data_IF_959068460147
#
_entry.id   IF_959068460147
#
_cell.length_a   1.000
_cell.length_b   1.000
_cell.length_c   1.000
_cell.angle_alpha   90.00
_cell.angle_beta   90.00
_cell.angle_gamma   90.00
#
_symmetry.space_group_name_H-M   'P 1'
#
loop_
_entity.id
_entity.type
_entity.pdbx_description
1 polymer ?
#
# COMPACT_ATOMS: atom_id res chain seq x y z
N UNK A 1 16.19 5.26 16.64
CA UNK A 1 16.44 6.71 16.87
C UNK A 1 17.60 7.15 16.28
N UNK A 2 18.00 8.13 15.73
CA UNK A 2 18.91 8.38 15.18
C UNK A 2 19.14 9.99 15.81
N UNK A 3 18.80 10.24 16.73
CA UNK A 3 19.18 11.66 16.86
C UNK A 3 20.77 11.85 17.45
N UNK A 4 21.09 11.07 17.50
CA UNK A 4 22.77 11.57 17.67
C UNK A 4 23.38 12.26 15.69
N UNK A 5 23.00 11.65 15.50
CA UNK A 5 23.28 12.03 13.71
C UNK A 5 22.72 13.41 13.25
N UNK A 6 21.34 13.54 13.77
CA UNK A 6 20.86 14.39 13.10
C UNK A 6 21.49 16.10 13.93
N UNK A 7 21.81 15.36 15.39
CA UNK A 7 22.49 16.63 16.19
C UNK A 7 23.74 16.73 15.58
N UNK A 8 24.77 16.14 15.02
CA UNK A 8 25.61 16.31 14.58
C UNK A 8 25.96 16.94 12.79
N UNK A 9 24.97 17.03 12.37
CA UNK A 9 24.69 17.30 11.60
C UNK A 9 23.98 19.00 10.97
N UNK A 10 22.80 18.86 11.91
CA UNK A 10 22.41 20.30 12.28
C UNK A 10 23.52 20.95 12.99
N UNK A 11 24.76 20.69 13.53
CA UNK A 11 25.84 21.36 14.05
C UNK A 11 27.04 21.75 13.19
N UNK A 12 27.16 21.02 12.39
CA UNK A 12 27.61 20.58 10.67
C UNK A 12 27.17 22.11 9.99
N UNK A 13 25.61 22.02 9.61
CA UNK A 13 25.50 22.79 8.40
C UNK A 13 24.92 24.15 9.48
N UNK A 14 25.10 24.37 10.53
CA UNK A 14 24.48 25.74 11.31
C UNK A 14 23.34 25.58 11.01
N UNK A 15 22.11 24.77 11.28
CA UNK A 15 20.87 24.90 10.59
C UNK A 15 20.63 23.63 11.50
N UNK A 16 19.39 23.55 12.26
CA UNK A 16 18.34 23.21 12.44
C UNK A 16 17.33 22.35 11.96
N UNK A 17 17.17 23.34 10.51
CA UNK A 17 15.90 22.85 9.40
C UNK A 17 16.25 21.67 8.40
N UNK A 18 17.08 20.58 9.70
CA UNK A 18 17.31 19.23 9.06
C UNK A 18 16.71 18.61 9.56
N UNK A 19 16.07 17.45 8.13
CA UNK A 19 15.26 16.37 8.60
C UNK A 19 16.20 14.93 7.92
N UNK A 20 16.21 13.65 9.09
CA UNK A 20 16.59 12.89 8.64
C UNK A 20 15.80 11.85 8.78
N UNK A 21 15.43 10.83 7.35
CA UNK A 21 14.54 10.20 7.38
C UNK A 21 15.36 8.74 6.71
N UNK A 22 14.30 7.40 7.52
CA UNK A 22 14.92 6.05 6.99
C UNK A 22 14.77 5.82 5.29
N UNK A 23 15.02 5.48 4.60
CA UNK A 23 13.78 5.02 3.50
C UNK A 23 13.28 3.96 3.58
N UNK A 24 13.47 2.68 4.44
CA UNK A 24 12.93 1.66 4.32
C UNK A 24 11.41 1.79 5.36
N UNK A 25 11.49 2.78 5.96
CA UNK A 25 10.49 2.90 6.48
C UNK A 25 9.33 4.32 6.29
N UNK A 26 9.90 4.87 5.40
CA UNK A 26 9.02 5.88 5.04
C UNK A 26 7.57 5.22 3.90
N UNK A 27 6.86 5.76 4.00
CA UNK A 27 5.90 5.60 2.42
C UNK A 27 6.35 5.06 1.22
N UNK A 28 6.08 4.33 0.24
CA UNK A 28 6.43 4.10 -1.15
C UNK A 28 7.05 5.31 -1.78
N UNK A 29 5.58 5.86 -1.68
CA UNK A 29 5.27 7.04 -2.80
C UNK A 29 6.41 8.44 -2.09
N UNK A 30 7.01 8.50 -0.63
CA UNK A 30 7.60 9.69 -0.29
C UNK A 30 9.07 8.71 -0.81
N UNK A 31 9.12 7.67 -0.72
CA UNK A 31 10.41 7.01 -1.56
C UNK A 31 11.13 6.89 -2.98
N UNK A 32 9.48 7.04 -3.76
CA UNK A 32 9.86 7.49 -4.94
C UNK A 32 9.65 8.97 -5.27
N UNK A 33 9.49 9.74 -4.55
CA UNK A 33 9.46 10.80 -5.07
C UNK A 33 11.03 11.79 -4.03
N UNK A 34 11.35 11.31 -3.62
CA UNK A 34 12.80 11.12 -2.95
C UNK A 34 13.70 10.85 -4.06
N UNK A 35 13.60 9.86 -4.72
CA UNK A 35 14.57 9.45 -5.78
C UNK A 35 14.25 10.20 -7.28
N UNK A 36 12.83 10.82 -7.25
CA UNK A 36 12.74 11.68 -8.48
C UNK A 36 13.52 13.28 -8.45
N UNK A 37 13.25 13.44 -7.27
CA UNK A 37 13.52 14.68 -7.13
C UNK A 37 14.93 15.28 -6.36
N UNK A 38 15.48 14.47 -5.44
CA UNK A 38 16.11 14.49 -5.09
C UNK A 38 17.60 14.21 -5.41
N UNK A 39 19.09 14.41 -4.78
CA UNK A 39 20.14 14.78 -5.69
C UNK A 39 21.10 13.59 -4.10
N UNK A 40 21.17 12.65 -5.54
CA UNK A 40 22.84 11.51 -4.84
C UNK A 40 23.79 12.69 -4.14
N UNK A 41 23.66 12.76 -2.58
CA UNK A 41 25.13 13.11 -2.24
C UNK A 41 26.72 12.20 -2.00
N UNK A 42 25.74 11.25 -1.62
CA UNK A 42 26.72 10.27 -1.25
C UNK A 42 26.66 8.65 -1.89
N UNK A 43 27.50 7.76 -1.88
CA UNK A 43 27.09 6.69 -2.80
C UNK A 43 27.40 6.61 -4.56
N UNK A 44 26.57 5.68 -4.68
CA UNK A 44 26.69 5.29 -6.18
C UNK A 44 25.67 5.32 -6.84
N UNK A 45 25.23 5.94 -8.27
CA UNK A 45 23.95 5.36 -9.11
C UNK A 45 23.43 4.43 -9.11
N UNK A 46 24.35 3.33 -9.66
CA UNK A 46 23.81 1.88 -9.18
C UNK A 46 23.14 1.54 -7.68
N UNK A 47 23.69 1.78 -6.81
CA UNK A 47 23.03 1.23 -5.43
C UNK A 47 21.95 2.65 -5.36
N UNK A 48 22.26 3.57 -5.85
CA UNK A 48 20.58 4.07 -5.34
C UNK A 48 19.26 3.79 -6.39
N UNK A 49 19.92 3.27 -7.65
CA UNK A 49 19.02 2.53 -8.80
C UNK A 49 18.24 1.80 -7.97
N UNK A 50 19.22 0.62 -7.77
CA UNK A 50 18.39 -0.85 -7.00
C UNK A 50 17.71 -0.44 -5.93
N UNK A 51 17.95 0.40 -5.12
CA UNK A 51 17.42 0.67 -3.45
C UNK A 51 16.10 1.18 -3.87
N UNK A 52 15.70 2.39 -4.99
CA UNK A 52 14.58 3.03 -5.65
C UNK A 52 13.91 1.20 -6.42
N UNK A 53 14.39 0.66 -7.22
CA UNK A 53 13.79 -0.36 -7.03
C UNK A 53 13.14 -1.27 -6.04
N UNK A 54 13.92 -1.72 -4.90
CA UNK A 54 13.03 -2.73 -3.77
C UNK A 54 12.16 -1.90 -3.20
N UNK A 55 12.58 -0.53 -3.08
CA UNK A 55 11.37 0.29 -1.96
C UNK A 55 10.30 0.64 -3.03
N UNK A 56 10.31 0.70 -4.52
CA UNK A 56 8.92 0.70 -5.31
C UNK A 56 8.33 -0.64 -5.57
N UNK A 57 8.93 -1.35 -5.53
CA UNK A 57 8.28 -2.71 -6.33
C UNK A 57 7.30 -3.52 -4.85
N UNK A 58 7.74 -2.57 -3.72
CA UNK A 58 6.45 -3.33 -2.86
C UNK A 58 5.13 -2.97 -2.73
N UNK A 59 5.03 -1.81 -3.50
CA UNK A 59 3.73 -1.12 -4.17
C UNK A 59 2.99 -2.18 -4.64
N UNK A 60 4.00 -2.93 -5.59
CA UNK A 60 3.27 -4.48 -6.20
C UNK A 60 2.68 -5.23 -5.99
N UNK A 61 3.10 -5.66 -4.56
CA UNK A 61 2.31 -6.74 -3.80
C UNK A 61 0.77 -6.34 -2.78
N UNK A 62 0.43 -4.75 -3.64
CA UNK A 62 -0.93 -4.65 -2.95
C UNK A 62 -1.31 -5.01 -4.17
N UNK A 63 -2.74 -6.38 -3.65
CA UNK A 63 -3.53 -6.68 -4.37
C UNK A 63 -4.31 -5.71 -5.68
N UNK A 64 -4.26 -6.40 -6.66
CA UNK A 64 -4.52 -5.32 -7.55
C UNK A 64 -6.38 -5.07 -7.31
N UNK A 65 -6.70 -3.22 -8.47
CA UNK A 65 -8.23 -3.21 -7.52
C UNK A 65 -8.82 -4.34 -8.03
N UNK A 66 -8.87 -4.89 -9.21
CA UNK A 66 -9.44 -6.15 -10.08
C UNK A 66 -9.49 -7.35 -8.58
N UNK A 67 -7.97 -7.67 -8.38
CA UNK A 67 -7.99 -9.23 -7.46
C UNK A 67 -8.73 -8.50 -5.84
N UNK A 68 -8.79 -7.31 -5.39
CA UNK A 68 -10.18 -7.21 -4.31
C UNK A 68 -11.28 -7.17 -4.75
N UNK A 69 -11.80 -6.79 -5.96
CA UNK A 69 -12.76 -7.33 -6.59
C UNK A 69 -13.44 -8.43 -6.68
N UNK A 70 -12.30 -9.04 -7.28
CA UNK A 70 -12.89 -10.81 -7.41
C UNK A 70 -13.02 -10.92 -6.11
N UNK A 71 -12.19 -11.10 -4.78
CA UNK A 71 -12.65 -11.67 -3.75
C UNK A 71 -13.41 -11.41 -3.09
N UNK A 72 -13.86 -10.07 -3.26
CA UNK A 72 -15.43 -9.53 -2.55
C UNK A 72 -16.19 -9.98 -3.53
N UNK A 73 -16.61 -10.23 -4.91
CA UNK A 73 -17.20 -11.06 -5.67
C UNK A 73 -17.51 -12.46 -4.85
N UNK A 74 -16.02 -13.54 -4.61
CA UNK A 74 -16.09 -14.65 -4.08
C UNK A 74 -16.88 -14.88 -2.71
N UNK A 75 -17.00 -13.90 -1.66
CA UNK A 75 -17.02 -13.65 -0.43
C UNK A 75 -18.83 -13.20 -0.66
N UNK A 76 -19.34 -12.29 -1.56
CA UNK A 76 -20.71 -12.73 -1.56
C UNK A 76 -21.54 -13.79 -2.23
N UNK A 77 -20.90 -14.57 -3.18
CA UNK A 77 -21.06 -15.67 -3.97
C UNK A 77 -21.03 -16.90 -2.81
N UNK A 78 -20.13 -17.07 -1.88
CA UNK A 78 -20.28 -17.51 -0.63
C UNK A 78 -21.22 -17.59 0.40
N UNK A 79 -21.73 -16.26 0.56
CA UNK A 79 -23.07 -15.79 1.13
C UNK A 79 -24.04 -16.24 0.66
N UNK A 80 -24.09 -15.97 -0.54
CA UNK A 80 -25.42 -15.96 -1.32
C UNK A 80 -25.43 -17.80 -1.55
N UNK A 81 -24.36 -18.36 -1.69
CA UNK A 81 -24.62 -20.39 -1.37
C UNK A 81 -25.00 -20.92 -0.02
N UNK A 82 -24.81 -20.11 1.33
CA UNK A 82 -25.14 -20.99 1.99
C UNK A 82 -26.87 -20.39 2.59
N UNK A 83 -27.42 -19.68 1.46
CA UNK A 83 -28.56 -19.44 1.84
C UNK A 83 -29.59 -20.08 0.89
N UNK A 84 -29.15 -22.01 0.96
CA UNK A 84 -29.96 -23.16 0.45
C UNK A 84 -30.95 -23.31 1.58
N UNK A 85 -31.50 -22.39 1.49
CA UNK A 85 -32.98 -21.81 2.33
C UNK A 85 -34.34 -21.87 1.50
N UNK A 86 -34.51 -22.84 0.16
CA UNK A 86 -35.56 -22.50 -0.55
C UNK A 86 -37.20 -22.05 0.24
N UNK A 87 -37.05 -20.72 -0.26
CA UNK A 87 -38.26 -20.19 -0.27
C UNK A 87 -39.26 -20.99 -1.61
N UNK A 88 -40.30 -21.52 -0.86
CA UNK A 88 -40.85 -21.89 -2.01
C UNK A 88 -42.19 -20.34 -2.19
N UNK A 89 -42.08 -20.32 -3.63
CA UNK A 89 -42.94 -19.09 -3.86
C UNK A 89 -44.17 -20.17 -4.78
N UNK A 90 -44.69 -20.66 -3.10
CA UNK A 90 -46.15 -21.33 -3.25
C UNK A 90 -47.22 -20.12 -3.72
N UNK A 91 -47.63 -19.89 -5.10
CA UNK A 91 -48.73 -19.35 -5.57
C UNK A 91 -50.01 -19.67 -4.79
N UNK A 92 -50.38 -18.82 -3.99
CA UNK A 92 -52.29 -19.01 -3.79
C UNK A 92 -52.91 -18.41 -5.01
N UNK A 93 -53.49 -19.16 -5.51
CA UNK A 93 -54.34 -19.33 -6.60
C UNK A 93 -55.13 -20.24 -5.91
N UNK A 94 -56.30 -19.80 -5.59
CA UNK A 94 -57.18 -20.29 -4.95
C UNK A 94 -58.84 -19.69 -5.27
N UNK A 95 -58.71 -19.95 -6.61
CA UNK A 95 -60.53 -19.75 -7.46
C UNK A 95 -60.94 -20.89 -6.80
N UNK A 96 -62.23 -21.05 -6.62
CA UNK A 96 -63.42 -21.86 -6.38
C UNK A 96 -64.96 -20.98 -6.07
N UNK A 97 -65.12 -21.24 -7.23
CA UNK A 97 -66.83 -21.19 -7.11
C UNK A 97 -67.72 -20.05 -7.28
#
# INVERSE_FOLDING_TARGET
MFFGLSADLSDALETDDVDLVDLHTVSPALAAAIFENGVLIVGTVEHATELRRQLTARESDQQSPRDRLDAALARIDDHLGDDGAGVPAAGDTKDDG
#
